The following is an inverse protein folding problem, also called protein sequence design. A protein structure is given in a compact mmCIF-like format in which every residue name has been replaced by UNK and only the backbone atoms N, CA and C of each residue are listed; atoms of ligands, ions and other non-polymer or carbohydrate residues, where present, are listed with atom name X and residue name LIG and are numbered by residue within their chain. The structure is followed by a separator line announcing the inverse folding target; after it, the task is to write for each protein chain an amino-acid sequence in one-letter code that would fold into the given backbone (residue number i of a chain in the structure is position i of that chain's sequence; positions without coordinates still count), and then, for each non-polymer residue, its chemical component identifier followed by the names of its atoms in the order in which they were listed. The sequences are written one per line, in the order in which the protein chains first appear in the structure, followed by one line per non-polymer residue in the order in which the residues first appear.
data_IF_719412443295
#
_entry.id   IF_719412443295
#
_cell.length_a   1.000
_cell.length_b   1.000
_cell.length_c   1.000
_cell.angle_alpha   90.00
_cell.angle_beta   90.00
_cell.angle_gamma   90.00
#
_symmetry.space_group_name_H-M   'P 1'
#
loop_
_entity.id
_entity.type
_entity.pdbx_description
1 polymer ?
#
# COMPACT_ATOMS: atom_id res chain seq x y z
N UNK A 1 -56.03 -65.11 11.78
CA UNK A 1 -55.85 -65.41 10.79
C UNK A 1 -55.10 -63.54 10.39
N UNK A 2 -53.75 -64.08 10.44
CA UNK A 2 -52.74 -61.97 10.04
C UNK A 2 -53.43 -61.80 9.42
N UNK A 3 -53.70 -60.16 8.92
CA UNK A 3 -53.32 -59.45 7.65
C UNK A 3 -52.30 -58.43 8.21
N UNK A 4 -51.36 -58.40 7.35
CA UNK A 4 -50.24 -57.46 7.43
C UNK A 4 -50.60 -56.51 6.12
N UNK A 5 -50.38 -55.49 6.19
CA UNK A 5 -49.85 -53.97 5.92
C UNK A 5 -51.04 -53.90 3.99
N UNK A 6 -50.88 -52.40 3.80
CA UNK A 6 -49.89 -51.77 3.70
C UNK A 6 -49.86 -50.50 4.33
N UNK A 7 -48.01 -49.79 5.23
CA UNK A 7 -47.83 -48.91 5.72
C UNK A 7 -46.98 -48.48 4.32
N UNK A 8 -47.16 -47.69 3.52
CA UNK A 8 -46.05 -47.66 2.62
C UNK A 8 -46.30 -45.96 1.47
N UNK A 9 -47.47 -45.02 1.84
CA UNK A 9 -47.85 -44.30 1.07
C UNK A 9 -47.69 -42.60 1.69
N UNK A 10 -47.63 -43.03 2.92
CA UNK A 10 -47.50 -41.09 3.75
C UNK A 10 -45.71 -41.38 3.90
N UNK A 11 -45.11 -42.25 4.18
CA UNK A 11 -43.12 -41.98 4.29
C UNK A 11 -42.75 -41.06 2.68
N UNK A 12 -43.16 -41.30 1.92
CA UNK A 12 -42.79 -40.79 0.47
C UNK A 12 -43.14 -39.11 0.53
N UNK A 13 -43.57 -38.65 1.10
CA UNK A 13 -44.11 -36.99 1.35
C UNK A 13 -43.20 -36.41 2.31
N UNK A 14 -42.92 -36.74 3.61
CA UNK A 14 -42.40 -36.21 4.74
C UNK A 14 -40.73 -36.16 4.32
N UNK A 15 -40.24 -37.39 3.53
CA UNK A 15 -38.81 -37.78 3.04
C UNK A 15 -38.72 -36.83 1.71
N UNK A 16 -39.55 -36.57 0.75
CA UNK A 16 -39.35 -35.43 -0.21
C UNK A 16 -39.10 -33.74 0.31
N UNK A 17 -40.20 -33.48 1.36
CA UNK A 17 -40.28 -32.26 2.04
C UNK A 17 -38.71 -31.81 2.94
N UNK A 18 -38.38 -32.97 3.52
CA UNK A 18 -37.18 -33.47 4.54
C UNK A 18 -35.82 -32.81 3.51
N UNK A 19 -35.65 -33.61 2.53
CA UNK A 19 -34.90 -33.18 1.07
C UNK A 19 -34.27 -31.93 0.83
N UNK A 20 -35.48 -31.31 0.54
CA UNK A 20 -35.76 -30.10 0.29
C UNK A 20 -35.29 -29.03 1.10
N UNK A 21 -35.84 -29.00 2.29
CA UNK A 21 -35.17 -28.22 3.57
C UNK A 21 -33.99 -28.55 3.70
N UNK A 22 -33.32 -29.99 3.47
CA UNK A 22 -32.03 -30.08 3.76
C UNK A 22 -30.89 -29.33 2.50
N UNK A 23 -31.59 -29.73 1.05
CA UNK A 23 -31.45 -28.87 -0.40
C UNK A 23 -31.02 -26.77 0.12
N UNK A 24 -31.93 -26.85 0.20
CA UNK A 24 -32.28 -25.55 0.25
C UNK A 24 -31.39 -24.56 1.85
N UNK A 25 -31.38 -25.83 2.88
CA UNK A 25 -30.67 -25.06 3.90
C UNK A 25 -29.40 -25.00 3.91
N UNK A 26 -28.45 -25.96 3.08
CA UNK A 26 -27.27 -26.32 2.00
C UNK A 26 -27.06 -24.84 1.54
N UNK A 27 -27.73 -24.65 0.75
CA UNK A 27 -28.03 -23.59 -0.70
C UNK A 27 -27.66 -22.17 0.15
N UNK A 28 -28.35 -22.16 1.21
CA UNK A 28 -28.31 -20.63 2.04
C UNK A 28 -27.30 -20.72 2.94
N UNK A 29 -26.58 -22.08 3.35
CA UNK A 29 -25.52 -21.63 4.24
C UNK A 29 -24.30 -21.62 3.37
N UNK A 30 -23.99 -22.01 1.94
CA UNK A 30 -23.55 -21.59 0.97
C UNK A 30 -23.09 -20.56 0.73
N UNK A 31 -24.40 -19.90 0.15
CA UNK A 31 -24.38 -18.45 -0.60
C UNK A 31 -24.32 -17.41 1.08
N UNK A 32 -24.65 -17.67 2.66
CA UNK A 32 -24.61 -17.24 3.65
C UNK A 32 -22.92 -17.27 3.69
N UNK A 33 -21.75 -17.99 3.62
CA UNK A 33 -20.36 -18.27 3.39
C UNK A 33 -19.78 -17.39 2.34
N UNK A 34 -20.31 -17.31 1.35
CA UNK A 34 -19.56 -16.66 0.22
C UNK A 34 -19.77 -15.25 0.34
N UNK A 35 -21.47 -14.64 0.61
CA UNK A 35 -21.31 -13.38 0.68
C UNK A 35 -20.54 -12.69 1.99
N UNK A 36 -20.41 -13.63 3.13
CA UNK A 36 -19.55 -12.89 4.15
C UNK A 36 -18.27 -13.06 3.73
N UNK A 37 -17.36 -13.89 3.25
CA UNK A 37 -15.95 -13.69 2.88
C UNK A 37 -16.25 -12.95 1.84
N UNK A 38 -17.09 -12.34 0.90
CA UNK A 38 -17.10 -10.88 0.34
C UNK A 38 -16.89 -10.08 0.92
N UNK A 39 -17.72 -10.07 2.00
CA UNK A 39 -17.68 -8.66 2.84
C UNK A 39 -16.63 -8.30 3.90
N UNK A 40 -15.82 -9.81 4.43
CA UNK A 40 -14.94 -9.72 5.19
C UNK A 40 -13.75 -8.92 3.83
N UNK A 41 -13.34 -9.80 2.79
CA UNK A 41 -12.62 -9.16 1.49
C UNK A 41 -12.99 -7.90 1.51
N UNK A 42 -14.06 -7.03 0.90
CA UNK A 42 -14.16 -5.91 0.92
C UNK A 42 -13.54 -5.20 1.97
N UNK A 43 -13.73 -5.39 3.17
CA UNK A 43 -13.51 -4.79 4.65
C UNK A 43 -12.17 -4.61 4.91
N UNK A 44 -11.09 -5.64 4.06
CA UNK A 44 -9.81 -5.87 4.30
C UNK A 44 -9.34 -4.82 3.33
N UNK A 45 -10.32 -4.70 2.53
CA UNK A 45 -9.37 -3.56 1.38
C UNK A 45 -9.29 -2.38 1.35
N UNK A 46 -10.45 -2.25 2.27
CA UNK A 46 -10.62 -0.60 2.72
C UNK A 46 -9.63 -0.79 4.41
N UNK A 47 -9.69 -1.66 4.67
CA UNK A 47 -8.82 -1.22 6.06
C UNK A 47 -7.56 -0.87 5.37
N UNK A 48 -6.57 -1.78 4.34
CA UNK A 48 -5.38 -2.06 3.86
C UNK A 48 -5.21 -0.31 3.08
N UNK A 49 -6.33 -0.18 2.03
CA UNK A 49 -5.82 1.17 1.05
C UNK A 49 -6.04 2.26 2.34
N UNK A 50 -6.66 2.61 3.21
CA UNK A 50 -6.92 3.71 5.11
C UNK A 50 -5.48 3.45 5.00
N UNK A 51 -5.03 2.82 5.27
CA UNK A 51 -3.69 2.29 6.21
C UNK A 51 -2.16 2.75 4.96
N UNK A 52 -2.26 2.22 3.61
CA UNK A 52 -1.58 3.05 2.56
C UNK A 52 -1.53 4.58 2.47
N UNK A 53 -2.95 4.69 2.33
CA UNK A 53 -3.26 6.37 2.25
C UNK A 53 -2.80 7.29 3.46
N UNK A 54 -2.65 6.77 4.66
CA UNK A 54 -2.43 7.82 5.59
C UNK A 54 -0.76 7.85 6.20
N UNK A 55 -0.04 6.55 5.43
CA UNK A 55 1.01 6.16 6.09
C UNK A 55 1.96 7.29 4.74
N UNK A 56 1.50 7.00 3.15
CA UNK A 56 1.85 8.23 2.30
C UNK A 56 1.38 9.52 2.71
N UNK A 57 0.64 9.74 2.89
CA UNK A 57 0.05 11.00 3.51
C UNK A 57 1.35 12.00 4.60
N UNK A 58 1.42 10.75 5.30
CA UNK A 58 2.23 11.35 6.32
C UNK A 58 3.49 11.59 5.96
N UNK A 59 3.87 10.63 4.93
CA UNK A 59 5.42 10.92 4.74
C UNK A 59 5.26 12.29 3.43
N UNK A 60 4.54 12.67 2.89
CA UNK A 60 4.64 13.11 1.63
C UNK A 60 4.56 15.13 2.80
N UNK A 61 3.59 14.59 3.50
CA UNK A 61 3.31 16.51 4.49
C UNK A 61 4.84 16.42 5.47
N UNK A 62 5.38 15.34 5.91
CA UNK A 62 6.35 15.73 6.19
C UNK A 62 7.89 16.24 5.75
N UNK A 63 7.68 15.13 4.52
CA UNK A 63 8.78 16.25 3.43
C UNK A 63 8.39 17.71 3.19
N UNK A 64 7.15 17.99 3.03
CA UNK A 64 6.87 19.58 2.76
C UNK A 64 7.08 20.08 3.70
N UNK A 65 6.79 19.83 5.06
CA UNK A 65 6.83 20.46 6.09
C UNK A 65 8.82 21.27 6.27
N UNK A 66 9.20 19.96 5.92
CA UNK A 66 10.79 19.88 5.77
C UNK A 66 11.35 20.82 4.67
N UNK A 67 10.53 21.14 3.97
CA UNK A 67 11.04 22.35 2.82
C UNK A 67 12.09 21.28 1.76
N UNK A 68 11.59 19.60 1.78
CA UNK A 68 12.69 19.18 1.11
C UNK A 68 12.99 19.75 -0.30
N UNK A 69 12.36 19.62 -0.99
CA UNK A 69 12.63 20.49 -2.43
C UNK A 69 13.43 21.52 -2.55
N UNK A 70 13.03 22.43 -1.75
CA UNK A 70 13.49 23.82 -1.68
C UNK A 70 14.77 24.07 -0.79
N UNK A 71 14.75 23.49 -0.04
CA UNK A 71 16.48 23.09 0.32
C UNK A 71 17.19 22.44 -0.55
N UNK A 72 17.04 21.25 -1.47
CA UNK A 72 17.88 20.55 -2.47
C UNK A 72 18.28 21.36 -3.73
N UNK A 73 17.43 22.27 -4.14
CA UNK A 73 17.23 23.04 -4.90
C UNK A 73 18.08 24.52 -4.36
N UNK A 74 18.33 24.98 -3.75
CA UNK A 74 18.66 25.96 -2.78
C UNK A 74 20.45 25.55 -2.60
N UNK A 75 20.82 24.30 -2.39
CA UNK A 75 22.18 23.76 -2.24
C UNK A 75 22.44 23.37 -3.66
N UNK A 76 22.16 22.84 -4.51
CA UNK A 76 22.33 22.83 -6.31
C UNK A 76 22.81 24.33 -6.69
N UNK A 77 21.67 25.08 -6.36
CA UNK A 77 22.07 26.74 -6.75
C UNK A 77 23.39 27.11 -6.14
N UNK A 78 23.28 26.71 -5.03
CA UNK A 78 24.94 27.17 -3.78
C UNK A 78 26.28 26.46 -4.76
N UNK A 79 26.03 24.76 -4.99
CA UNK A 79 26.77 24.36 -5.72
C UNK A 79 27.15 24.57 -7.19
N UNK A 80 26.48 25.31 -7.82
CA UNK A 80 26.61 25.59 -9.33
C UNK A 80 27.08 26.85 -9.34
N UNK A 81 27.07 27.66 -8.42
CA UNK A 81 27.55 29.02 -7.76
C UNK A 81 29.07 28.76 -7.36
N UNK A 82 29.69 27.65 -7.13
CA UNK A 82 31.09 27.68 -6.06
C UNK A 82 30.59 27.99 -4.78
N UNK A 83 29.65 27.87 -4.62
CA UNK A 83 29.11 28.64 -2.72
C UNK A 83 29.52 26.99 -2.12
N UNK A 84 29.45 26.97 -0.93
CA UNK A 84 29.39 25.89 -0.10
C UNK A 84 29.54 24.33 -0.49
N UNK A 85 30.52 24.24 -1.68
CA UNK A 85 31.15 22.62 -2.24
C UNK A 85 31.60 21.82 -1.23
N UNK A 86 31.78 22.23 -0.36
CA UNK A 86 32.55 21.43 0.99
C UNK A 86 31.19 21.21 1.91
N UNK A 87 30.12 21.79 1.68
CA UNK A 87 28.83 20.72 2.43
C UNK A 87 28.16 19.97 1.86
N UNK A 88 27.77 19.23 2.91
CA UNK A 88 27.09 17.47 3.09
C UNK A 88 25.49 18.37 3.53
N UNK A 89 24.97 17.82 3.13
CA UNK A 89 23.26 17.93 4.26
C UNK A 89 23.47 17.17 5.16
N UNK A 90 23.25 17.18 6.23
CA UNK A 90 22.62 16.83 7.68
C UNK A 90 21.06 15.56 6.98
N UNK A 91 21.86 14.70 7.66
CA UNK A 91 20.76 13.92 7.33
C UNK A 91 19.98 13.81 9.06
N UNK A 92 18.58 14.38 9.58
CA UNK A 92 17.98 14.25 10.37
C UNK A 92 17.45 13.08 10.79
N UNK A 93 17.68 12.24 11.52
CA UNK A 93 16.80 10.40 12.02
C UNK A 93 17.46 9.77 11.04
N UNK A 94 18.34 9.05 10.43
CA UNK A 94 18.40 7.94 10.07
C UNK A 94 18.15 6.69 10.86
N UNK A 95 16.52 6.78 11.17
CA UNK A 95 16.05 5.63 11.88
C UNK A 95 15.48 4.62 10.42
N UNK A 96 15.77 3.13 11.17
CA UNK A 96 15.93 2.10 9.75
C UNK A 96 14.63 1.93 9.83
N UNK A 97 13.59 2.62 10.14
CA UNK A 97 11.93 2.06 9.39
C UNK A 97 11.30 3.63 9.30
N UNK A 98 11.55 4.37 8.25
CA UNK A 98 10.65 5.40 7.94
C UNK A 98 9.23 4.76 7.21
N UNK A 99 9.12 3.54 7.24
CA UNK A 99 7.81 2.66 6.99
C UNK A 99 6.96 1.71 7.29
N UNK A 100 6.80 1.96 8.27
CA UNK A 100 6.15 0.69 9.43
C UNK A 100 5.47 0.12 9.27
N UNK A 101 4.52 0.71 8.51
CA UNK A 101 2.16 0.62 8.10
C UNK A 101 3.08 -0.05 6.75
N UNK A 102 3.69 0.42 5.62
CA UNK A 102 4.40 -0.54 4.70
C UNK A 102 4.74 -1.54 4.75
N UNK A 103 5.48 -1.71 5.94
CA UNK A 103 5.94 -3.41 6.09
C UNK A 103 5.20 -3.66 6.55
N UNK A 104 4.19 -3.72 7.46
CA UNK A 104 3.62 -4.20 8.22
C UNK A 104 2.21 -5.09 7.77
N UNK A 105 1.95 -4.40 6.31
CA UNK A 105 1.33 -4.55 5.56
C UNK A 105 1.22 -4.68 3.92
N UNK A 106 2.70 -5.27 3.74
CA UNK A 106 3.14 -5.83 2.43
C UNK A 106 2.72 -7.00 2.00
N UNK A 107 2.18 -7.77 3.00
CA UNK A 107 1.63 -9.05 2.65
C UNK A 107 0.40 -9.25 2.29
N UNK A 108 -0.53 -8.49 2.54
CA UNK A 108 -2.18 -7.69 2.39
C UNK A 108 -2.31 -6.89 1.14
N UNK A 109 -0.91 -6.69 0.46
CA UNK A 109 -1.21 -5.76 -0.53
C UNK A 109 -2.41 -6.91 -2.06
N UNK A 110 -1.92 -8.05 -2.18
CA UNK A 110 -3.15 -8.44 -3.23
C UNK A 110 -5.14 -8.57 -2.82
N UNK A 111 -5.61 -7.90 -1.68
CA UNK A 111 -6.34 -7.18 -1.54
C UNK A 111 -7.36 -6.14 -2.29
N UNK A 112 -6.17 -5.20 -2.85
CA UNK A 112 -5.64 -4.14 -3.77
C UNK A 112 -6.42 -4.60 -4.77
N UNK A 113 -6.58 -3.49 -5.84
CA UNK A 113 -6.42 -3.64 -7.11
C UNK A 113 -5.33 -4.03 -7.67
N UNK A 114 -5.06 -4.27 -8.80
CA UNK A 114 -3.62 -4.76 -9.51
C UNK A 114 -2.79 -3.27 -9.48
N UNK A 115 -2.97 -2.32 -10.15
CA UNK A 115 -3.21 -1.17 -10.23
C UNK A 115 -2.20 -0.10 -9.36
N UNK A 116 -3.14 0.05 -8.03
CA UNK A 116 -3.09 0.51 -7.11
C UNK A 116 -1.67 -0.62 -6.41
N UNK A 117 -1.73 -1.62 -6.19
CA UNK A 117 -0.58 -2.68 -5.70
C UNK A 117 0.66 -2.03 -6.58
N UNK A 118 0.94 -2.17 -7.63
CA UNK A 118 1.83 -1.91 -8.80
C UNK A 118 2.61 -0.19 -8.27
N UNK A 119 1.42 0.73 -7.99
CA UNK A 119 1.88 2.20 -7.35
C UNK A 119 2.05 2.65 -5.79
N UNK A 120 1.61 1.20 -5.01
CA UNK A 120 2.51 1.44 -3.70
C UNK A 120 3.62 1.04 -3.63
N UNK A 121 3.94 -0.09 -4.10
CA UNK A 121 5.38 -0.79 -4.03
C UNK A 121 6.01 0.30 -5.01
N UNK A 122 5.75 0.80 -6.06
CA UNK A 122 6.59 1.83 -6.83
C UNK A 122 6.85 3.00 -6.19
N UNK A 123 6.28 3.34 -5.17
CA UNK A 123 5.89 4.74 -4.12
C UNK A 123 6.84 4.36 -3.47
N UNK A 124 6.88 3.80 -2.35
CA UNK A 124 8.11 2.53 -1.50
C UNK A 124 9.17 2.74 -1.84
N UNK A 125 9.64 1.81 -3.14
CA UNK A 125 10.76 1.87 -3.83
C UNK A 125 11.98 3.10 -4.35
N UNK A 126 10.80 3.77 -4.58
CA UNK A 126 11.39 4.94 -5.16
C UNK A 126 11.78 6.36 -3.79
N UNK A 127 10.85 6.04 -2.80
CA UNK A 127 11.31 6.95 -1.49
C UNK A 127 12.45 6.31 -0.77
N UNK A 128 12.44 4.90 -0.57
CA UNK A 128 13.97 4.37 -0.11
C UNK A 128 15.03 4.30 -0.74
N UNK A 129 14.91 4.71 -2.40
CA UNK A 129 16.21 5.30 -2.88
C UNK A 129 16.43 6.43 -3.01
N UNK A 130 15.59 7.65 -2.76
CA UNK A 130 15.65 8.69 -2.52
C UNK A 130 16.12 8.99 -1.24
N UNK A 131 15.88 8.62 -0.44
CA UNK A 131 16.64 8.17 1.35
C UNK A 131 18.04 7.87 1.23
N UNK A 132 18.09 6.66 0.46
CA UNK A 132 19.60 6.12 -0.05
C UNK A 132 20.32 6.93 -0.11
N UNK A 133 19.68 7.41 -1.47
CA UNK A 133 20.99 8.32 -2.19
C UNK A 133 21.12 9.55 -1.23
N UNK A 134 20.39 9.97 -0.34
CA UNK A 134 20.82 11.27 0.75
C UNK A 134 21.79 10.90 1.17
N UNK A 135 21.46 9.68 2.29
CA UNK A 135 22.06 9.02 3.07
C UNK A 135 23.77 9.15 2.27
N UNK A 136 23.75 7.98 1.45
CA UNK A 136 25.00 7.91 0.68
C UNK A 136 26.18 9.19 0.53
N UNK A 137 24.94 10.33 -0.30
CA UNK A 137 25.42 11.81 -0.33
C UNK A 137 26.00 12.10 1.23
N UNK A 138 25.10 12.30 1.85
CA UNK A 138 25.61 13.05 3.50
C UNK A 138 27.00 12.43 4.09
N UNK A 139 26.86 10.91 3.64
CA UNK A 139 28.56 10.11 3.93
C UNK A 139 29.33 10.38 3.01
N UNK A 140 29.54 11.49 2.27
CA UNK A 140 30.53 11.77 1.22
C UNK A 140 30.97 10.41 0.27
N UNK A 141 30.12 9.75 -0.25
CA UNK A 141 30.12 8.68 -1.19
C UNK A 141 30.57 9.50 -2.41
N UNK A 142 29.86 10.47 -3.00
CA UNK A 142 30.04 11.54 -4.23
C UNK A 142 30.73 12.33 -3.81
N UNK A 143 32.39 11.73 -4.85
CA UNK A 143 33.55 12.20 -4.02
C UNK A 143 34.03 13.83 -4.77
N UNK A 144 33.38 13.83 -6.63
CA UNK A 144 33.56 14.89 -7.02
C UNK A 144 32.22 16.27 -6.66
N UNK A 145 32.13 17.27 -6.96
CA UNK A 145 31.20 18.55 -7.08
C UNK A 145 29.93 18.06 -8.34
N UNK A 146 30.57 17.61 -9.40
CA UNK A 146 30.30 17.37 -10.85
C UNK A 146 29.17 15.86 -10.29
N UNK A 147 28.91 14.74 -9.53
CA UNK A 147 28.91 13.52 -9.21
C UNK A 147 27.72 14.06 -8.15
N UNK A 148 27.98 14.92 -7.03
CA UNK A 148 27.05 15.56 -6.29
C UNK A 148 26.01 15.87 -6.80
N UNK A 149 26.19 17.27 -7.77
CA UNK A 149 25.15 18.03 -8.48
C UNK A 149 24.62 17.18 -9.34
N UNK A 150 24.58 16.24 -10.23
CA UNK A 150 23.90 14.71 -11.02
C UNK A 150 22.90 14.35 -10.20
N UNK A 151 23.42 13.42 -9.18
CA UNK A 151 22.58 12.78 -8.48
C UNK A 151 21.56 13.52 -7.50
N UNK A 152 22.10 14.77 -6.96
CA UNK A 152 20.88 15.56 -6.71
C UNK A 152 19.64 16.30 -7.37
N UNK A 153 20.16 16.40 -8.80
CA UNK A 153 19.36 16.77 -9.91
C UNK A 153 17.91 15.70 -9.72
N UNK A 154 19.03 14.73 -10.03
CA UNK A 154 17.80 13.12 -10.39
C UNK A 154 17.22 12.57 -9.43
N UNK A 155 17.88 12.79 -8.05
CA UNK A 155 16.89 12.41 -7.15
C UNK A 155 15.78 13.42 -6.62
N UNK A 156 16.07 14.86 -6.87
CA UNK A 156 14.93 15.98 -7.06
C UNK A 156 13.31 15.93 -8.36
N UNK A 157 14.08 14.97 -9.38
CA UNK A 157 13.15 15.18 -10.38
C UNK A 157 12.65 13.86 -10.23
N UNK A 158 13.17 12.77 -9.08
CA UNK A 158 12.35 11.31 -9.08
C UNK A 158 11.14 11.86 -7.81
N UNK A 159 12.10 12.52 -7.09
CA UNK A 159 10.84 13.09 -5.51
C UNK A 159 10.07 13.61 -6.05
N UNK A 160 10.29 14.71 -7.31
CA UNK A 160 8.57 14.90 -7.57
C UNK A 160 7.76 14.09 -8.46
N UNK A 161 8.17 13.18 -8.97
CA UNK A 161 7.46 12.41 -9.81
C UNK A 161 7.13 11.48 -8.44
N UNK A 162 7.20 11.01 -7.54
CA UNK A 162 6.69 10.33 -6.63
C UNK A 162 5.92 11.09 -5.55
N UNK A 163 6.17 12.77 -5.57
CA UNK A 163 4.99 12.78 -5.16
C UNK A 163 3.52 13.14 -5.82
N UNK A 164 3.89 13.18 -7.49
CA UNK A 164 2.94 13.26 -8.25
C UNK A 164 2.06 12.06 -8.05
N UNK A 165 2.89 10.74 -7.88
CA UNK A 165 2.65 9.73 -7.98
C UNK A 165 1.58 9.53 -6.68
N UNK A 166 1.68 9.96 -5.22
CA UNK A 166 1.80 9.74 -3.77
C UNK A 166 0.09 10.62 -3.86
N UNK A 167 -0.27 11.58 -4.79
CA UNK A 167 -1.16 12.44 -4.44
C UNK A 167 -2.38 11.73 -5.07
N UNK A 168 -2.07 11.01 -6.41
CA UNK A 168 -3.08 10.42 -7.39
C UNK A 168 -3.51 9.01 -6.86
N UNK A 169 -2.51 8.24 -6.03
CA UNK A 169 -2.53 7.15 -5.23
C UNK A 169 -3.23 7.19 -3.89
N UNK A 170 -3.35 8.40 -3.37
CA UNK A 170 -3.97 8.79 -1.76
C UNK A 170 -5.19 8.87 -2.43
N UNK A 171 -5.86 9.66 -3.14
CA UNK A 171 -6.92 9.95 -3.72
C UNK A 171 -7.65 8.56 -4.02
N UNK A 172 -6.85 7.51 -5.12
CA UNK A 172 -7.59 6.55 -5.52
C UNK A 172 -7.34 5.60 -4.32
N UNK A 173 -6.60 5.17 -3.35
CA UNK A 173 -6.73 4.50 -2.17
C UNK A 173 -8.10 5.08 -1.09
N UNK A 174 -8.60 6.19 -1.22
CA UNK A 174 -9.28 6.99 -0.34
C UNK A 174 -10.55 6.50 -0.66
N UNK A 175 -10.72 5.74 -1.99
CA UNK A 175 -12.70 5.35 -2.70
C UNK A 175 -12.82 4.11 -2.40
N UNK A 176 -11.88 3.29 -1.61
CA UNK A 176 -11.93 1.89 -1.56
C UNK A 176 -13.65 2.00 -0.34
#
# INVERSE_FOLDING_TARGET
MTSVLPASEETMSEGGYALIGVALGGMLGLIGQFALEKLRQCAEAKAVAAAFAAEISGLKENAERRRFEQYYQNLLEGWRRGENVDFLPEVPGADSNLTPIGSAYVGRLGVLAPQDVSDVVLFYQRFDQINGTIVLLAQGFYSTLASRIEVVEGELENSRNNFALAENLIERLKKY
#
